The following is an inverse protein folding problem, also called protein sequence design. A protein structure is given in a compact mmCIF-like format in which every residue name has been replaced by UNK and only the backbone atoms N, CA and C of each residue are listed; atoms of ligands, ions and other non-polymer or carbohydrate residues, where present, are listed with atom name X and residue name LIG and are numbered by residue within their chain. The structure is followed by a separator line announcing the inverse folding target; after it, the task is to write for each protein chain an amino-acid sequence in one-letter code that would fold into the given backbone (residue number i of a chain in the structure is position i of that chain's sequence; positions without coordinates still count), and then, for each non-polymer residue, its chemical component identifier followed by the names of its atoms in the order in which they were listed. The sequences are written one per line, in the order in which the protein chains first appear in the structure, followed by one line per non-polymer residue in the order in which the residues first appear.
data_IF_436868258788
#
_entry.id   IF_436868258788
#
_cell.length_a   1.000
_cell.length_b   1.000
_cell.length_c   1.000
_cell.angle_alpha   90.00
_cell.angle_beta   90.00
_cell.angle_gamma   90.00
#
_symmetry.space_group_name_H-M   'P 1'
#
loop_
_entity.id
_entity.type
_entity.pdbx_description
1 polymer ?
#
# COMPACT_ATOMS: atom_id res chain seq x y z
N UNK A 1 -42.85 -2.09 17.59
CA UNK A 1 -41.69 -1.03 17.54
C UNK A 1 -40.32 -0.95 16.54
N UNK A 2 -40.27 -0.67 16.34
CA UNK A 2 -39.78 0.40 14.98
C UNK A 2 -37.80 0.15 15.95
N UNK A 3 -36.75 -0.63 15.09
CA UNK A 3 -35.78 -0.11 15.77
C UNK A 3 -35.23 0.93 15.38
N UNK A 4 -34.54 1.66 16.59
CA UNK A 4 -33.63 3.03 16.19
C UNK A 4 -32.54 2.86 14.94
N UNK A 5 -32.47 3.46 14.17
CA UNK A 5 -31.41 3.20 13.19
C UNK A 5 -30.06 3.52 13.87
N UNK A 6 -29.10 2.81 13.08
CA UNK A 6 -27.65 2.98 13.64
C UNK A 6 -27.47 4.43 13.55
N UNK A 7 -26.08 5.04 14.55
CA UNK A 7 -25.53 6.08 14.11
C UNK A 7 -25.53 6.30 13.20
N UNK A 8 -24.64 5.40 12.52
CA UNK A 8 -23.93 5.77 11.19
C UNK A 8 -25.20 5.96 10.27
N UNK A 9 -25.91 5.31 10.41
CA UNK A 9 -27.55 5.84 9.17
C UNK A 9 -27.98 7.01 9.38
N UNK A 10 -28.38 7.59 10.47
CA UNK A 10 -28.35 8.55 11.13
C UNK A 10 -27.69 9.60 10.53
N UNK A 11 -26.48 9.70 11.05
CA UNK A 11 -25.18 10.61 9.71
C UNK A 11 -25.60 11.22 8.31
N UNK A 12 -25.90 9.35 7.79
CA UNK A 12 -26.04 9.64 6.22
C UNK A 12 -27.03 10.11 6.13
N UNK A 13 -28.19 9.98 6.76
CA UNK A 13 -29.41 10.21 6.42
C UNK A 13 -29.30 12.11 6.68
N UNK A 14 -28.83 12.53 7.72
CA UNK A 14 -28.40 13.99 7.89
C UNK A 14 -27.86 14.64 7.17
N UNK A 15 -26.33 13.98 6.71
CA UNK A 15 -25.69 14.98 5.53
C UNK A 15 -26.63 15.02 4.36
N UNK A 16 -27.57 13.76 3.68
CA UNK A 16 -28.27 13.97 2.73
C UNK A 16 -29.19 14.70 2.59
N UNK A 17 -29.79 15.55 4.01
CA UNK A 17 -30.66 16.09 4.08
C UNK A 17 -29.79 17.82 3.80
N UNK A 18 -28.86 17.13 4.62
CA UNK A 18 -28.15 18.80 4.30
C UNK A 18 -27.92 19.44 2.78
N UNK A 19 -27.10 18.30 2.00
CA UNK A 19 -26.57 18.33 0.84
C UNK A 19 -28.18 18.76 0.25
N UNK A 20 -29.29 18.03 0.12
CA UNK A 20 -30.44 18.63 -0.07
C UNK A 20 -30.52 19.55 -0.61
N UNK A 21 -30.47 20.00 0.55
CA UNK A 21 -30.52 22.28 0.82
C UNK A 21 -29.60 22.89 0.25
N UNK A 22 -28.35 22.41 -0.14
CA UNK A 22 -27.57 23.20 -0.47
C UNK A 22 -26.16 23.39 0.31
N UNK A 23 -26.34 22.84 1.45
CA UNK A 23 -25.32 23.05 2.52
C UNK A 23 -24.09 22.61 1.58
N UNK A 24 -22.89 22.99 1.87
CA UNK A 24 -21.77 22.68 1.35
C UNK A 24 -20.81 21.56 2.31
N UNK A 25 -20.06 20.81 2.04
CA UNK A 25 -19.42 20.02 2.90
C UNK A 25 -18.43 20.72 4.21
N UNK A 26 -17.99 21.89 3.92
CA UNK A 26 -17.71 22.67 5.09
C UNK A 26 -18.65 23.45 6.03
N UNK A 27 -20.07 23.24 5.54
CA UNK A 27 -21.03 23.52 6.84
C UNK A 27 -21.50 22.68 7.23
N UNK A 28 -21.23 20.82 6.59
CA UNK A 28 -22.04 20.18 7.02
C UNK A 28 -21.21 19.49 8.15
N UNK A 29 -19.55 19.22 7.86
CA UNK A 29 -18.44 19.53 9.09
C UNK A 29 -18.44 20.39 10.64
N UNK A 30 -19.17 21.52 10.22
CA UNK A 30 -19.19 22.38 11.54
C UNK A 30 -20.03 21.68 12.19
N UNK A 31 -20.96 21.10 11.47
CA UNK A 31 -22.36 20.75 11.91
C UNK A 31 -22.27 19.70 12.62
N UNK A 32 -21.17 18.41 12.11
CA UNK A 32 -20.86 17.17 12.54
C UNK A 32 -20.28 17.62 13.68
N UNK A 33 -19.36 18.10 13.72
CA UNK A 33 -18.27 18.97 14.93
C UNK A 33 -19.23 18.98 16.17
N UNK A 34 -20.29 19.89 15.72
CA UNK A 34 -20.54 20.33 16.78
C UNK A 34 -22.05 19.54 17.66
N UNK A 35 -22.41 18.84 16.56
CA UNK A 35 -23.59 17.34 16.97
C UNK A 35 -23.00 16.40 17.49
N UNK A 36 -21.62 16.08 17.16
CA UNK A 36 -21.37 14.69 16.87
C UNK A 36 -19.97 14.68 17.65
N UNK A 37 -19.44 15.54 18.46
CA UNK A 37 -18.40 16.15 18.93
C UNK A 37 -16.99 15.55 18.09
N UNK A 38 -17.07 15.47 16.89
CA UNK A 38 -16.42 15.20 15.71
C UNK A 38 -14.64 16.25 15.82
N UNK A 39 -13.64 15.98 15.89
CA UNK A 39 -12.28 16.72 15.63
C UNK A 39 -12.77 16.92 14.23
N UNK A 40 -12.04 18.01 13.40
CA UNK A 40 -11.75 18.73 12.17
C UNK A 40 -11.60 17.55 11.13
N UNK A 41 -10.78 16.66 11.09
CA UNK A 41 -10.35 15.64 10.24
C UNK A 41 -11.93 14.57 9.99
N UNK A 42 -11.97 14.32 11.05
CA UNK A 42 -13.33 13.03 10.95
C UNK A 42 -14.38 13.69 10.68
N UNK A 43 -14.73 15.23 11.07
CA UNK A 43 -15.98 15.69 10.97
C UNK A 43 -15.84 16.26 9.42
N UNK A 44 -14.89 16.61 8.73
CA UNK A 44 -14.87 16.83 7.30
C UNK A 44 -14.81 15.28 6.37
N UNK A 45 -14.05 14.11 6.91
CA UNK A 45 -14.59 12.99 6.30
C UNK A 45 -16.00 12.30 6.35
N UNK A 46 -16.98 12.69 7.46
CA UNK A 46 -18.24 12.31 7.44
C UNK A 46 -18.89 13.47 6.92
N UNK A 47 -18.91 14.19 7.11
CA UNK A 47 -19.47 15.87 5.38
C UNK A 47 -19.52 14.91 4.32
N UNK A 48 -18.32 14.55 4.13
CA UNK A 48 -18.45 13.68 2.40
C UNK A 48 -18.76 12.28 2.64
N UNK A 49 -19.14 12.02 3.67
CA UNK A 49 -20.22 10.49 3.59
C UNK A 49 -18.57 9.41 3.27
N UNK A 50 -17.38 9.38 3.91
CA UNK A 50 -16.33 8.10 3.28
C UNK A 50 -15.85 7.60 4.35
N UNK A 51 -15.75 6.69 3.92
CA UNK A 51 -15.34 5.65 4.58
C UNK A 51 -13.70 6.32 4.94
N UNK A 52 -12.88 5.35 6.08
CA UNK A 52 -11.91 5.62 6.52
C UNK A 52 -11.20 5.79 5.31
N UNK A 53 -10.96 4.75 4.98
CA UNK A 53 -10.36 4.36 3.48
C UNK A 53 -10.36 5.35 2.40
N UNK A 54 -11.88 5.82 2.12
CA UNK A 54 -11.34 6.60 0.76
C UNK A 54 -10.87 8.03 1.60
N UNK A 55 -11.00 8.35 2.22
CA UNK A 55 -10.88 9.95 2.97
C UNK A 55 -8.99 9.56 2.90
N UNK A 56 -8.47 8.71 3.47
CA UNK A 56 -6.96 8.12 3.16
C UNK A 56 -6.62 8.23 1.66
N UNK A 57 -7.11 7.67 1.08
CA UNK A 57 -6.92 7.67 -0.71
C UNK A 57 -6.78 9.12 -1.15
N UNK A 58 -8.01 9.66 -1.02
CA UNK A 58 -7.99 11.25 -1.36
C UNK A 58 -7.32 12.55 -0.66
N UNK A 59 -6.23 12.05 0.42
CA UNK A 59 -5.61 12.31 1.33
C UNK A 59 -4.21 12.36 0.53
N UNK A 60 -4.21 11.25 0.42
CA UNK A 60 -2.85 10.71 -0.29
C UNK A 60 -2.42 11.15 -1.76
N UNK A 61 -3.46 10.95 -2.38
CA UNK A 61 -3.33 11.44 -3.70
C UNK A 61 -3.27 12.96 -3.85
N UNK A 62 -3.93 13.63 -2.80
CA UNK A 62 -3.89 15.26 -3.14
C UNK A 62 -2.13 15.49 -2.18
N UNK A 63 -1.75 14.86 -1.63
CA UNK A 63 -0.42 15.12 -1.14
C UNK A 63 0.88 14.72 -2.24
N UNK A 64 0.24 13.79 -3.15
CA UNK A 64 1.09 13.06 -4.17
C UNK A 64 1.18 14.31 -5.44
N UNK A 65 0.50 14.99 -5.37
CA UNK A 65 -0.18 15.70 -6.83
C UNK A 65 0.60 17.03 -6.21
N UNK A 66 0.30 17.38 -4.95
CA UNK A 66 1.13 18.86 -4.24
C UNK A 66 2.51 18.69 -4.10
N UNK A 67 2.96 17.61 -4.19
CA UNK A 67 4.38 17.52 -3.51
C UNK A 67 4.95 17.55 -2.28
N UNK A 68 3.43 16.76 -1.41
CA UNK A 68 3.63 17.08 0.22
C UNK A 68 3.96 16.01 0.63
N UNK A 69 4.34 14.79 -0.17
CA UNK A 69 4.83 13.84 0.45
C UNK A 69 6.13 13.71 0.16
N UNK A 70 7.21 14.25 0.17
CA UNK A 70 8.43 14.11 -0.40
C UNK A 70 9.66 12.75 0.44
N UNK A 71 8.70 12.28 0.87
CA UNK A 71 9.12 10.90 1.84
C UNK A 71 8.42 9.75 0.96
N UNK A 72 7.72 9.87 0.42
CA UNK A 72 7.04 8.76 0.09
C UNK A 72 5.85 7.55 0.65
N UNK A 73 5.55 8.46 2.10
CA UNK A 73 5.00 7.87 3.04
C UNK A 73 3.56 7.32 2.97
N UNK A 74 3.17 8.16 1.57
CA UNK A 74 1.54 7.43 1.22
C UNK A 74 2.05 6.13 0.63
N UNK A 75 0.94 5.32 0.85
CA UNK A 75 1.24 3.74 0.25
C UNK A 75 0.61 4.18 -1.45
N UNK A 76 1.59 3.65 -2.13
CA UNK A 76 1.59 3.11 -3.40
C UNK A 76 1.01 2.81 -4.16
N UNK A 77 0.47 3.29 -5.27
CA UNK A 77 -0.41 2.39 -6.09
C UNK A 77 -0.18 1.43 -6.67
N UNK A 78 -0.87 0.30 -7.09
CA UNK A 78 -0.25 -0.93 -7.76
C UNK A 78 0.31 -0.34 -9.12
N UNK A 79 -0.63 0.55 -9.88
CA UNK A 79 0.40 0.95 -10.87
C UNK A 79 1.83 1.50 -10.70
N UNK A 80 2.39 2.32 -9.44
CA UNK A 80 3.18 3.23 -9.70
C UNK A 80 4.16 2.23 -8.86
N UNK A 81 3.97 1.09 -7.93
CA UNK A 81 4.52 0.13 -8.19
C UNK A 81 5.14 -0.78 -9.24
N UNK A 82 4.17 -0.83 -10.04
CA UNK A 82 4.32 -1.94 -11.05
C UNK A 82 5.12 -0.97 -12.80
N UNK A 83 5.36 0.89 -12.76
CA UNK A 83 6.19 1.55 -13.45
C UNK A 83 7.30 1.67 -12.58
N UNK A 84 8.02 1.38 -11.13
CA UNK A 84 9.27 1.75 -10.47
C UNK A 84 9.40 0.26 -11.08
N UNK A 85 8.86 -0.73 -10.48
CA UNK A 85 9.31 -2.13 -10.92
C UNK A 85 9.89 -2.10 -12.58
N UNK A 86 9.14 -1.79 -13.54
CA UNK A 86 9.30 -1.42 -14.98
C UNK A 86 10.76 -0.96 -15.09
N UNK A 87 10.65 0.62 -14.39
CA UNK A 87 12.13 1.31 -14.48
C UNK A 87 13.25 0.47 -14.08
N UNK A 88 12.84 -0.28 -12.84
CA UNK A 88 13.94 -1.07 -12.36
C UNK A 88 14.34 -2.37 -13.48
N UNK A 89 13.54 -2.89 -14.51
CA UNK A 89 13.21 -4.06 -15.57
C UNK A 89 14.66 -3.83 -16.45
N UNK A 90 15.16 -2.48 -16.61
CA UNK A 90 16.10 -2.02 -17.80
C UNK A 90 17.75 -2.77 -17.01
N UNK A 91 17.73 -2.70 -15.90
CA UNK A 91 18.76 -3.22 -15.03
C UNK A 91 18.43 -4.73 -15.02
N UNK A 92 17.48 -5.31 -14.97
CA UNK A 92 17.62 -6.80 -15.00
C UNK A 92 17.77 -7.38 -16.40
N UNK A 93 17.09 -6.57 -17.55
CA UNK A 93 18.09 -6.59 -19.19
C UNK A 93 19.50 -6.61 -18.94
N UNK A 94 20.40 -5.50 -18.62
CA UNK A 94 21.92 -5.82 -18.55
C UNK A 94 22.48 -6.60 -17.48
N UNK A 95 21.68 -6.89 -16.75
CA UNK A 95 22.36 -8.30 -15.94
C UNK A 95 22.15 -9.28 -16.23
N UNK A 96 21.28 -9.68 -17.41
CA UNK A 96 20.91 -10.97 -18.34
C UNK A 96 22.24 -10.69 -19.33
N UNK A 97 22.34 -9.85 -20.42
CA UNK A 97 23.40 -10.22 -21.02
C UNK A 97 24.94 -10.33 -20.55
N UNK A 98 25.10 -9.43 -19.46
CA UNK A 98 26.41 -9.35 -18.44
C UNK A 98 27.07 -10.42 -18.69
N UNK A 99 28.60 -10.41 -18.71
CA UNK A 99 29.68 -11.32 -18.17
C UNK A 99 29.30 -12.16 -17.11
N UNK A 100 29.14 -13.82 -17.27
CA UNK A 100 28.96 -14.36 -15.92
C UNK A 100 29.96 -14.35 -14.46
N UNK A 101 31.18 -13.66 -14.50
CA UNK A 101 31.96 -13.03 -13.36
C UNK A 101 31.69 -11.15 -13.46
N UNK A 102 30.97 -10.67 -13.86
CA UNK A 102 30.40 -9.13 -13.57
C UNK A 102 28.86 -9.61 -12.92
N UNK A 103 28.49 -10.45 -13.16
CA UNK A 103 27.24 -11.27 -12.67
C UNK A 103 27.52 -11.37 -11.41
N UNK A 104 28.34 -12.58 -11.34
CA UNK A 104 29.00 -13.33 -9.91
C UNK A 104 29.12 -12.15 -8.89
N UNK A 105 29.98 -10.79 -9.49
CA UNK A 105 30.41 -9.50 -8.29
C UNK A 105 28.83 -8.25 -8.05
N UNK A 106 28.06 -8.69 -8.88
CA UNK A 106 26.82 -7.79 -8.52
C UNK A 106 26.04 -8.80 -7.03
N UNK A 107 25.81 -9.77 -7.55
CA UNK A 107 24.93 -11.01 -6.76
C UNK A 107 25.53 -11.22 -5.54
N UNK A 108 26.81 -11.09 -5.37
CA UNK A 108 27.95 -10.81 -4.06
C UNK A 108 27.45 -9.53 -3.07
N UNK A 109 27.01 -8.65 -3.83
CA UNK A 109 26.72 -7.77 -3.33
C UNK A 109 25.57 -7.35 -2.71
N UNK A 110 24.68 -8.13 -3.38
CA UNK A 110 23.33 -7.90 -3.38
C UNK A 110 22.78 -9.32 -1.99
N UNK A 111 24.28 -9.42 -1.62
CA UNK A 111 24.10 -10.80 -0.55
C UNK A 111 23.58 -12.07 -0.99
N UNK A 112 23.52 -12.35 -2.59
CA UNK A 112 23.35 -13.47 -3.00
C UNK A 112 24.23 -14.48 -3.15
N UNK A 113 24.29 -15.47 -2.69
CA UNK A 113 25.73 -16.73 -3.22
C UNK A 113 25.28 -17.55 -4.00
N UNK A 114 25.95 -17.16 -5.26
CA UNK A 114 25.26 -18.57 -6.23
C UNK A 114 26.56 -19.77 -6.02
N UNK A 115 26.33 -20.83 -6.09
CA UNK A 115 26.46 -22.46 -6.44
C UNK A 115 26.42 -22.60 -7.53
N UNK A 116 27.29 -22.86 -8.56
CA UNK A 116 26.94 -24.04 -9.24
C UNK A 116 27.16 -25.18 -9.18
N UNK A 117 26.22 -26.43 -9.66
CA UNK A 117 26.71 -27.60 -9.48
C UNK A 117 26.99 -28.25 -10.81
N UNK A 118 27.57 -28.81 -11.11
CA UNK A 118 28.06 -29.16 -12.94
C UNK A 118 26.50 -30.50 -13.24
N UNK A 119 27.37 -31.39 -11.89
CA UNK A 119 26.60 -32.58 -12.09
C UNK A 119 24.89 -32.73 -12.10
N UNK A 120 24.31 -31.54 -11.65
CA UNK A 120 22.82 -31.37 -12.16
C UNK A 120 22.58 -29.99 -12.45
N UNK A 121 22.85 -29.56 -13.52
CA UNK A 121 23.45 -28.32 -14.20
C UNK A 121 22.36 -27.44 -13.41
N UNK A 122 22.33 -27.16 -12.14
CA UNK A 122 21.37 -26.47 -11.47
C UNK A 122 22.47 -25.15 -10.82
N UNK A 123 22.19 -24.10 -11.07
CA UNK A 123 22.35 -23.32 -9.83
C UNK A 123 21.69 -23.04 -8.41
N UNK A 124 22.03 -23.44 -7.44
CA UNK A 124 21.90 -22.67 -5.76
C UNK A 124 22.05 -21.22 -5.35
N UNK A 125 21.02 -20.59 -5.70
CA UNK A 125 20.69 -19.34 -4.82
C UNK A 125 20.85 -19.35 -3.27
N UNK A 126 21.56 -18.97 -2.66
CA UNK A 126 21.79 -18.71 -1.19
C UNK A 126 21.07 -17.22 -0.60
N UNK A 127 20.15 -16.52 -0.44
CA UNK A 127 19.79 -14.93 -0.47
C UNK A 127 20.40 -14.85 1.67
N UNK A 128 21.42 -14.09 1.66
CA UNK A 128 21.94 -13.68 3.16
C UNK A 128 21.64 -11.67 2.92
N UNK A 129 20.41 -11.63 3.00
CA UNK A 129 20.12 -10.01 2.85
C UNK A 129 20.80 -9.62 4.12
N UNK A 130 21.29 -8.01 3.45
CA UNK A 130 22.15 -7.01 5.00
C UNK A 130 21.29 -6.51 5.76
N UNK A 131 20.27 -7.20 6.60
CA UNK A 131 19.45 -6.46 7.68
C UNK A 131 18.85 -7.82 8.04
N UNK A 132 18.18 -7.65 9.52
CA UNK A 132 17.23 -8.10 9.73
C UNK A 132 15.38 -7.88 9.09
N UNK A 133 15.70 -8.42 8.07
CA UNK A 133 14.51 -8.71 7.66
C UNK A 133 13.28 -9.50 8.61
N UNK A 134 13.46 -9.43 9.54
CA UNK A 134 12.26 -10.31 10.06
C UNK A 134 10.71 -8.89 10.27
N UNK A 135 9.95 -9.22 9.40
CA UNK A 135 8.67 -8.72 9.72
C UNK A 135 7.57 -10.07 9.87
N UNK A 136 7.62 -10.73 10.57
CA UNK A 136 7.03 -11.75 11.47
C UNK A 136 6.19 -13.01 10.30
N UNK A 137 6.70 -14.20 10.08
CA UNK A 137 6.15 -15.43 9.89
C UNK A 137 6.25 -15.14 8.21
N UNK A 138 6.90 -15.77 7.65
CA UNK A 138 6.48 -16.34 6.29
C UNK A 138 5.82 -17.32 5.63
N UNK A 139 4.98 -17.72 5.42
CA UNK A 139 3.72 -18.21 5.63
C UNK A 139 4.21 -19.45 4.58
N UNK A 140 5.34 -19.99 4.44
CA UNK A 140 5.32 -21.07 3.85
C UNK A 140 5.41 -22.55 4.55
N UNK A 141 4.57 -22.94 4.71
CA UNK A 141 4.32 -24.39 5.08
C UNK A 141 3.63 -25.51 4.67
N UNK A 142 3.97 -26.49 3.66
CA UNK A 142 3.18 -27.68 2.97
C UNK A 142 2.90 -27.81 1.54
N UNK A 143 3.18 -26.71 1.25
CA UNK A 143 3.70 -27.28 -0.65
C UNK A 143 4.52 -28.38 -0.99
N UNK A 144 4.39 -29.61 -0.58
CA UNK A 144 5.07 -30.63 -0.65
C UNK A 144 4.25 -31.94 -1.23
N UNK A 145 3.75 -32.13 -2.58
CA UNK A 145 2.77 -32.88 -3.30
C UNK A 145 3.10 -34.59 -2.93
N UNK A 146 4.59 -34.72 -2.18
CA UNK A 146 5.30 -35.87 -2.73
C UNK A 146 5.44 -36.31 -1.54
N UNK A 147 4.86 -36.70 -0.25
CA UNK A 147 4.85 -37.34 0.82
C UNK A 147 4.31 -38.49 -0.03
N UNK A 148 5.40 -39.63 0.09
CA UNK A 148 4.83 -41.37 -0.36
C UNK A 148 3.59 -41.75 0.04
#
# INVERSE_FOLDING_TARGET
MTAKPSQRVEQDELRARMRAVGMSHDEIAIEFARRYHYRPRAAHRHARGWTQTQAANHINAHAARAGLDPDGAAPMTEQEIHDMVTAVGDIVAVLTEADPADKAEIYTQLGLQLTYEPGAHRVIAEAKPQGIMYERECPRGDLNPHAR
#
